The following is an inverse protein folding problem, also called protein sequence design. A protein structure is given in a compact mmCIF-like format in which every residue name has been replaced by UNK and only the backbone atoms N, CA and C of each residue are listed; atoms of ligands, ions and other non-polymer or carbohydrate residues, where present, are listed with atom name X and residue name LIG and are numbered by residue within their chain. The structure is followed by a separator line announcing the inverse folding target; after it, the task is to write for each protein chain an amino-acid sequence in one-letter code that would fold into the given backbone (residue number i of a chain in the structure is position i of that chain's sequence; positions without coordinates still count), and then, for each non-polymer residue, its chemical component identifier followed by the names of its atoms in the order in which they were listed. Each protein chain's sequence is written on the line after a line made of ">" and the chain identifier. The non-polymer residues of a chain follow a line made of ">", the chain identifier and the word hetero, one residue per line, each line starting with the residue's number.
data_IF_325643606227
#
_entry.id   IF_325643606227
#
_cell.length_a   1.000
_cell.length_b   1.000
_cell.length_c   1.000
_cell.angle_alpha   90.00
_cell.angle_beta   90.00
_cell.angle_gamma   90.00
#
_symmetry.space_group_name_H-M   'P 1'
#
loop_
_entity.id
_entity.type
_entity.pdbx_description
1 polymer ?
#
# COMPACT_ATOMS: atom_id res chain seq x y z
N UNK A 1 -63.84 64.33 -34.78
CA UNK A 1 -63.08 63.40 -33.44
C UNK A 1 -62.32 62.22 -34.41
N UNK A 2 -60.94 62.16 -34.54
CA UNK A 2 -60.24 61.25 -35.26
C UNK A 2 -59.74 60.14 -33.39
N UNK A 3 -59.69 59.06 -33.59
CA UNK A 3 -59.43 58.28 -32.92
C UNK A 3 -57.72 57.45 -33.27
N UNK A 4 -56.67 57.23 -32.87
CA UNK A 4 -55.73 56.76 -33.59
C UNK A 4 -55.88 55.06 -32.70
N UNK A 5 -55.44 54.85 -34.06
CA UNK A 5 -54.84 52.96 -33.87
C UNK A 5 -53.67 53.05 -33.39
N UNK A 6 -53.60 52.23 -32.19
CA UNK A 6 -52.24 51.49 -31.50
C UNK A 6 -52.28 50.04 -31.88
N UNK A 7 -50.67 50.31 -33.06
CA UNK A 7 -50.39 49.20 -33.37
C UNK A 7 -49.51 48.19 -31.94
N UNK A 8 -50.27 47.11 -31.62
CA UNK A 8 -49.15 46.36 -30.69
C UNK A 8 -48.58 45.38 -31.51
N UNK A 9 -46.80 45.60 -31.28
CA UNK A 9 -45.79 45.10 -32.07
C UNK A 9 -45.68 43.56 -30.74
N UNK A 10 -45.87 42.58 -31.43
CA UNK A 10 -45.63 41.30 -30.90
C UNK A 10 -44.00 41.22 -30.60
N UNK A 11 -43.77 40.82 -29.72
CA UNK A 11 -41.73 40.58 -29.49
C UNK A 11 -41.86 38.99 -29.76
N UNK A 12 -42.14 37.98 -30.65
CA UNK A 12 -40.97 36.65 -30.45
C UNK A 12 -39.86 36.65 -29.66
N UNK A 13 -40.18 36.25 -28.46
CA UNK A 13 -38.99 35.83 -27.65
C UNK A 13 -38.38 34.70 -28.13
N UNK A 14 -37.60 34.34 -29.06
CA UNK A 14 -36.71 33.50 -30.03
C UNK A 14 -35.78 32.99 -28.87
N UNK A 15 -36.79 31.36 -27.59
CA UNK A 15 -36.04 30.69 -26.81
C UNK A 15 -34.79 29.98 -27.40
N UNK A 16 -33.57 30.56 -26.92
CA UNK A 16 -31.93 29.81 -27.50
C UNK A 16 -31.82 28.17 -27.29
N UNK A 17 -31.63 27.44 -27.90
CA UNK A 17 -31.67 26.05 -27.12
C UNK A 17 -30.63 26.03 -26.39
N UNK A 18 -30.90 24.69 -25.40
CA UNK A 18 -29.84 24.67 -24.25
C UNK A 18 -28.87 23.99 -24.92
N UNK A 19 -27.40 24.91 -24.16
CA UNK A 19 -26.37 24.15 -24.82
C UNK A 19 -26.03 23.19 -24.12
N UNK A 20 -25.91 22.00 -25.28
CA UNK A 20 -25.03 20.48 -24.84
C UNK A 20 -24.13 20.83 -23.76
N UNK A 21 -23.80 20.28 -22.66
CA UNK A 21 -23.22 20.29 -21.94
C UNK A 21 -22.15 19.82 -22.46
N UNK A 22 -20.39 20.38 -22.68
CA UNK A 22 -19.51 19.72 -22.99
C UNK A 22 -19.22 17.84 -22.46
N UNK A 23 -19.38 16.89 -22.65
CA UNK A 23 -18.90 15.73 -22.45
C UNK A 23 -17.72 15.89 -21.32
N UNK A 24 -18.06 15.99 -19.97
CA UNK A 24 -17.14 16.23 -18.54
C UNK A 24 -15.91 14.91 -18.92
N UNK A 25 -14.27 15.64 -19.34
CA UNK A 25 -13.49 14.96 -19.18
C UNK A 25 -13.33 13.81 -18.29
N UNK A 26 -12.85 12.95 -18.37
CA UNK A 26 -12.39 11.56 -17.50
C UNK A 26 -11.50 12.29 -16.45
N UNK A 27 -11.43 11.52 -15.34
CA UNK A 27 -10.78 11.72 -14.67
C UNK A 27 -9.31 10.84 -14.72
N UNK A 28 -8.31 11.50 -13.54
CA UNK A 28 -6.79 11.21 -13.65
C UNK A 28 -7.04 9.85 -13.13
N UNK A 29 -6.53 8.74 -13.76
CA UNK A 29 -6.11 7.64 -13.20
C UNK A 29 -5.63 7.46 -11.97
N UNK A 30 -5.77 6.63 -10.56
CA UNK A 30 -5.23 6.65 -9.91
C UNK A 30 -3.93 5.69 -9.84
N UNK A 31 -3.03 5.93 -9.22
CA UNK A 31 -1.57 4.97 -9.39
C UNK A 31 -1.82 3.99 -8.32
N UNK A 32 -1.49 2.59 -8.83
CA UNK A 32 -1.92 1.26 -8.84
C UNK A 32 -0.82 0.57 -7.60
N UNK A 33 -1.28 0.17 -6.60
CA UNK A 33 -0.14 -0.49 -5.56
C UNK A 33 -1.09 -1.81 -5.09
N UNK A 34 0.34 -2.67 -5.95
CA UNK A 34 -0.04 -4.21 -5.62
C UNK A 34 0.12 -4.12 -3.50
N UNK A 35 -1.17 -4.53 -3.15
CA UNK A 35 -1.53 -4.88 -1.60
C UNK A 35 -0.91 -6.29 -1.15
N UNK A 36 -1.55 -7.36 -1.48
CA UNK A 36 -1.32 -8.75 -1.06
C UNK A 36 -1.90 -9.60 -2.09
N UNK A 37 -2.56 -9.29 -2.53
CA UNK A 37 -3.09 -10.07 -3.55
C UNK A 37 -2.38 -11.04 -4.93
N UNK A 38 -3.69 -11.22 -5.08
CA UNK A 38 -3.35 -12.61 -6.25
C UNK A 38 -5.01 -12.71 -6.51
N UNK A 39 -5.08 -13.09 -8.23
CA UNK A 39 -5.71 -13.32 -8.95
C UNK A 39 -6.67 -14.89 -8.19
N UNK A 40 -7.63 -14.71 -8.39
CA UNK A 40 -8.51 -15.51 -7.30
C UNK A 40 -7.81 -16.87 -7.52
N UNK A 41 -8.26 -18.27 -6.57
CA UNK A 41 -7.79 -19.21 -6.87
C UNK A 41 -8.26 -20.08 -5.33
N UNK A 42 -8.25 -21.48 -5.32
CA UNK A 42 -8.43 -22.55 -4.38
C UNK A 42 -7.78 -22.06 -3.23
N UNK A 43 -6.38 -20.99 -3.10
CA UNK A 43 -5.18 -21.15 -2.07
C UNK A 43 -5.32 -19.57 -2.08
N UNK A 44 -6.35 -18.53 -2.26
CA UNK A 44 -6.19 -17.27 -1.98
C UNK A 44 -6.18 -16.96 -0.70
N UNK A 45 -6.80 -17.84 0.12
CA UNK A 45 -6.29 -17.41 1.89
C UNK A 45 -4.60 -17.69 2.23
N UNK A 46 -4.44 -18.28 1.74
CA UNK A 46 -2.48 -19.01 1.88
C UNK A 46 -1.97 -17.46 1.37
N UNK A 47 -2.02 -17.01 0.06
CA UNK A 47 -1.73 -16.21 -0.57
C UNK A 47 -1.69 -14.66 0.14
N UNK A 48 -3.10 -14.70 0.69
CA UNK A 48 -3.00 -12.92 2.17
C UNK A 48 -2.60 -13.46 3.12
N UNK A 49 -2.44 -14.80 3.75
CA UNK A 49 -1.56 -14.88 4.71
C UNK A 49 0.40 -15.09 4.41
N UNK A 50 0.92 -15.10 3.13
CA UNK A 50 1.95 -14.75 2.74
C UNK A 50 2.09 -13.45 1.83
N UNK A 51 1.90 -12.60 2.12
CA UNK A 51 1.60 -11.26 1.58
C UNK A 51 2.94 -11.26 0.75
N UNK A 52 2.81 -11.45 -0.62
CA UNK A 52 3.82 -11.02 -1.58
C UNK A 52 4.23 -9.87 -1.96
N UNK A 53 3.86 -8.62 -1.43
CA UNK A 53 4.48 -7.35 -1.99
C UNK A 53 5.70 -7.36 -0.73
N UNK A 54 5.75 -8.37 0.26
CA UNK A 54 6.82 -8.45 0.78
C UNK A 54 7.96 -9.51 0.22
N UNK A 55 7.94 -10.18 -1.13
CA UNK A 55 8.82 -10.81 -1.58
C UNK A 55 9.98 -9.93 -2.94
N UNK A 56 10.84 -9.03 -2.90
CA UNK A 56 11.35 -8.32 -3.90
C UNK A 56 11.38 -9.50 -5.02
N UNK A 57 11.28 -10.64 -5.21
CA UNK A 57 10.98 -11.19 -6.53
C UNK A 57 9.71 -10.96 -7.28
N UNK A 58 8.50 -10.63 -6.05
CA UNK A 58 7.27 -10.55 -6.48
C UNK A 58 7.03 -8.88 -7.10
N UNK A 59 8.39 -8.26 -6.55
CA UNK A 59 8.16 -6.92 -6.95
C UNK A 59 8.24 -6.54 -8.55
N UNK A 60 9.01 -7.41 -9.20
CA UNK A 60 8.90 -7.33 -10.89
C UNK A 60 7.33 -7.97 -11.43
N UNK A 61 7.18 -8.83 -11.05
CA UNK A 61 5.69 -9.19 -11.57
C UNK A 61 4.71 -7.86 -11.11
N UNK A 62 4.52 -7.65 -9.68
CA UNK A 62 3.39 -5.89 -9.57
C UNK A 62 4.04 -5.00 -10.53
N UNK A 63 5.35 -5.02 -11.36
CA UNK A 63 5.71 -3.76 -12.28
C UNK A 63 4.72 -4.33 -13.77
N UNK A 64 5.22 -5.24 -13.94
CA UNK A 64 4.43 -5.94 -15.37
C UNK A 64 3.58 -5.84 -15.16
N UNK A 65 2.59 -6.29 -14.11
CA UNK A 65 1.06 -5.95 -14.18
C UNK A 65 0.71 -4.27 -14.13
N UNK A 66 1.99 -3.22 -14.33
CA UNK A 66 0.98 -2.22 -14.39
C UNK A 66 1.18 -1.53 -12.77
N UNK A 67 1.60 -1.58 -11.76
CA UNK A 67 1.68 -0.98 -10.59
C UNK A 67 2.77 -0.10 -10.85
N UNK A 68 2.33 1.09 -10.34
CA UNK A 68 3.62 2.12 -9.81
C UNK A 68 4.23 1.96 -8.07
N UNK A 69 3.19 1.13 -7.70
CA UNK A 69 4.15 0.96 -5.97
C UNK A 69 3.68 -0.37 -5.78
N UNK A 70 4.56 -0.66 -4.74
CA UNK A 70 3.50 -1.98 -3.29
C UNK A 70 3.74 -1.75 -2.24
N UNK A 71 2.51 -2.02 -1.59
CA UNK A 71 2.33 -1.72 -0.29
C UNK A 71 2.86 -3.28 0.64
N UNK A 72 3.76 -3.05 1.50
CA UNK A 72 4.38 -4.37 2.54
C UNK A 72 4.57 -4.52 3.69
N UNK A 73 4.58 -4.84 4.69
CA UNK A 73 4.94 -5.31 5.99
C UNK A 73 5.95 -5.13 6.17
N UNK A 74 6.17 -4.39 7.18
CA UNK A 74 7.11 -4.07 8.25
C UNK A 74 7.25 -4.73 9.61
N UNK A 75 8.09 -5.83 10.06
CA UNK A 75 8.06 -6.43 11.31
C UNK A 75 9.30 -5.91 12.05
N UNK A 76 9.91 -6.05 13.15
CA UNK A 76 10.65 -6.09 13.81
C UNK A 76 11.00 -7.45 15.01
N UNK A 77 12.19 -7.99 14.20
CA UNK A 77 12.45 -9.32 15.13
C UNK A 77 13.04 -8.96 16.92
N UNK A 78 13.38 -9.59 17.34
CA UNK A 78 13.38 -9.84 18.75
C UNK A 78 14.32 -8.65 19.64
N UNK A 79 13.49 -7.65 20.30
CA UNK A 79 14.60 -6.54 20.60
C UNK A 79 15.06 -5.87 19.92
N UNK A 80 14.02 -5.51 18.42
CA UNK A 80 14.53 -4.53 17.41
C UNK A 80 16.00 -4.52 16.73
N UNK A 81 16.47 -6.00 16.44
CA UNK A 81 17.53 -6.34 16.03
C UNK A 81 17.62 -6.30 14.56
N UNK A 82 16.58 -6.81 14.09
CA UNK A 82 15.87 -6.78 12.35
C UNK A 82 14.82 -6.22 11.54
N UNK A 83 14.62 -5.33 11.09
CA UNK A 83 13.66 -5.11 10.26
C UNK A 83 13.54 -5.91 8.99
N UNK A 84 12.29 -6.53 9.04
CA UNK A 84 12.03 -7.64 8.15
C UNK A 84 10.79 -7.59 7.78
N UNK A 85 10.32 -7.74 6.20
CA UNK A 85 9.04 -7.74 5.71
C UNK A 85 8.24 -8.89 5.84
N UNK A 86 7.74 -8.94 6.56
CA UNK A 86 6.74 -10.06 6.73
C UNK A 86 4.98 -9.76 7.38
N UNK A 87 4.02 -10.00 6.39
CA UNK A 87 2.94 -9.55 7.41
C UNK A 87 2.28 -10.70 8.74
N UNK A 88 2.89 -11.99 8.74
CA UNK A 88 2.18 -12.73 10.06
C UNK A 88 2.54 -12.17 11.17
N UNK A 89 1.86 -12.08 12.20
CA UNK A 89 2.59 -12.09 13.69
C UNK A 89 3.48 -13.24 14.22
N UNK A 90 3.38 -14.09 13.19
CA UNK A 90 3.93 -15.33 13.58
C UNK A 90 5.19 -16.02 12.08
N UNK A 91 5.93 -16.79 12.47
CA UNK A 91 6.47 -17.17 11.39
C UNK A 91 5.80 -18.33 10.82
N UNK A 92 4.37 -18.38 10.77
CA UNK A 92 3.37 -19.41 10.16
C UNK A 92 3.84 -19.22 8.47
N UNK A 93 3.98 -19.98 7.35
CA UNK A 93 4.26 -19.86 6.25
C UNK A 93 6.05 -19.67 6.21
N UNK A 94 6.32 -19.93 7.09
CA UNK A 94 8.07 -20.29 7.03
C UNK A 94 8.17 -21.16 7.63
N UNK A 95 9.48 -22.24 6.59
CA UNK A 95 10.83 -23.26 7.51
C UNK A 95 10.74 -22.92 8.94
N UNK A 96 10.64 -24.16 9.73
CA UNK A 96 11.14 -24.25 11.28
C UNK A 96 9.98 -24.10 11.96
N UNK A 97 10.54 -23.74 13.61
CA UNK A 97 9.19 -24.00 14.23
C UNK A 97 8.87 -22.48 14.06
N UNK A 98 7.23 -22.74 14.29
CA UNK A 98 6.69 -21.38 14.24
C UNK A 98 6.61 -20.93 15.78
N UNK A 99 7.12 -19.32 16.21
CA UNK A 99 7.12 -18.23 16.50
C UNK A 99 6.43 -17.27 16.46
N UNK A 100 6.05 -16.30 17.31
CA UNK A 100 6.18 -14.51 16.66
C UNK A 100 7.42 -13.80 16.32
N UNK A 101 7.06 -13.05 15.66
CA UNK A 101 8.50 -12.39 14.55
C UNK A 101 9.26 -11.59 16.20
N UNK A 102 8.32 -10.96 16.90
CA UNK A 102 8.70 -10.21 18.24
C UNK A 102 10.02 -11.17 19.38
N UNK A 103 9.49 -12.43 18.73
CA UNK A 103 10.53 -13.37 19.93
C UNK A 103 11.64 -13.77 19.33
N UNK A 104 11.78 -13.77 18.21
CA UNK A 104 12.53 -14.49 17.23
C UNK A 104 13.96 -13.72 16.50
N UNK A 105 15.34 -13.97 17.29
CA UNK A 105 16.16 -13.34 16.77
C UNK A 105 16.60 -13.34 15.37
N UNK A 106 17.01 -12.29 14.39
CA UNK A 106 17.45 -11.85 13.37
C UNK A 106 18.39 -13.51 13.42
N UNK A 107 20.00 -13.31 13.84
CA UNK A 107 20.41 -14.68 13.34
C UNK A 107 21.22 -14.87 14.46
N UNK A 108 20.88 -15.21 15.56
CA UNK A 108 21.29 -15.83 16.75
C UNK A 108 20.23 -17.16 17.14
N UNK A 109 20.98 -18.36 17.47
CA UNK A 109 20.23 -19.54 17.91
C UNK A 109 19.88 -20.30 16.91
N UNK A 110 19.43 -21.52 16.85
CA UNK A 110 18.93 -22.40 16.06
C UNK A 110 17.58 -22.21 15.64
N UNK A 111 16.95 -21.08 16.31
CA UNK A 111 15.92 -20.55 15.91
C UNK A 111 15.91 -19.21 15.23
N UNK A 112 16.80 -19.04 14.61
CA UNK A 112 16.70 -17.41 13.79
C UNK A 112 15.93 -17.63 13.08
N UNK A 113 15.40 -15.94 12.28
CA UNK A 113 14.86 -16.23 11.41
C UNK A 113 15.42 -16.15 10.15
N UNK A 114 17.13 -15.88 9.95
CA UNK A 114 17.73 -15.72 8.50
C UNK A 114 18.02 -16.78 8.33
N UNK A 115 17.47 -16.60 7.13
CA UNK A 115 17.30 -18.05 6.24
C UNK A 115 16.40 -19.18 5.89
N UNK A 116 15.38 -18.70 7.10
CA UNK A 116 13.99 -19.22 6.97
C UNK A 116 13.00 -19.10 5.28
N UNK A 117 12.96 -20.17 5.03
CA UNK A 117 12.22 -20.15 3.45
C UNK A 117 10.90 -19.98 3.74
N UNK A 118 10.12 -19.66 2.97
CA UNK A 118 8.81 -19.62 2.22
C UNK A 118 8.11 -20.54 2.04
N UNK A 119 7.40 -21.55 2.78
CA UNK A 119 6.76 -22.82 2.39
C UNK A 119 5.74 -22.79 2.03
N UNK A 120 4.90 -21.80 1.75
CA UNK A 120 3.19 -21.61 1.10
C UNK A 120 3.56 -20.44 0.53
N UNK A 121 2.13 -19.97 -0.38
CA UNK A 121 2.35 -19.35 -1.16
C UNK A 121 2.72 -19.57 -2.57
N UNK A 122 2.83 -18.65 -3.44
CA UNK A 122 3.03 -18.70 -4.85
C UNK A 122 4.96 -18.67 -4.74
N UNK A 123 5.51 -18.40 -4.20
CA UNK A 123 6.93 -18.07 -3.94
C UNK A 123 7.54 -19.20 -2.86
N UNK A 124 7.43 -20.41 -2.78
CA UNK A 124 7.99 -20.80 -2.09
C UNK A 124 9.30 -21.26 -1.98
N UNK A 125 10.15 -21.39 -1.48
CA UNK A 125 11.60 -21.22 -1.54
C UNK A 125 12.51 -19.75 -1.09
N UNK A 126 11.41 -18.39 -1.24
CA UNK A 126 12.30 -17.58 -0.92
C UNK A 126 12.70 -17.16 0.77
N UNK A 127 13.73 -16.77 1.08
CA UNK A 127 13.79 -15.91 2.29
C UNK A 127 12.89 -15.06 2.52
N UNK A 128 13.09 -14.83 3.83
CA UNK A 128 12.37 -13.51 4.43
C UNK A 128 13.23 -12.46 4.37
N UNK A 129 13.28 -11.37 3.84
CA UNK A 129 13.70 -10.19 2.90
C UNK A 129 14.13 -9.06 4.75
N UNK A 130 14.86 -8.49 4.62
CA UNK A 130 15.09 -7.43 5.37
C UNK A 130 14.66 -6.10 4.81
N UNK A 131 14.21 -5.20 5.61
CA UNK A 131 13.71 -4.40 5.06
C UNK A 131 14.78 -2.88 3.72
N UNK A 132 16.07 -3.02 4.33
CA UNK A 132 17.00 -2.71 3.14
C UNK A 132 17.08 -3.04 2.25
N UNK A 133 17.10 -4.47 2.19
CA UNK A 133 16.90 -5.66 1.03
C UNK A 133 15.37 -5.18 -0.19
N UNK A 134 14.50 -5.12 0.58
CA UNK A 134 13.23 -4.82 0.20
C UNK A 134 13.54 -3.74 -0.50
N UNK A 135 13.64 -2.43 0.04
CA UNK A 135 14.37 -0.92 -0.53
C UNK A 135 14.95 -0.95 -1.44
N UNK A 136 15.97 -1.28 -1.49
CA UNK A 136 16.88 -1.85 -2.56
C UNK A 136 16.11 -2.43 -4.20
N UNK A 137 15.76 -3.92 -4.07
CA UNK A 137 14.95 -3.80 -5.11
C UNK A 137 13.60 -3.11 -5.09
N UNK A 138 12.73 -2.17 -4.54
CA UNK A 138 12.06 -1.45 -4.85
C UNK A 138 12.74 -0.55 -6.13
N UNK A 139 13.95 0.35 -5.27
CA UNK A 139 15.00 1.14 -5.87
C UNK A 139 14.86 0.74 -7.51
N UNK A 140 15.65 -0.43 -7.27
CA UNK A 140 16.01 -0.85 -8.70
C UNK A 140 14.87 -1.39 -9.80
N UNK A 141 13.16 -1.22 -9.10
CA UNK A 141 12.43 -1.62 -10.25
C UNK A 141 11.88 -0.59 -10.79
N UNK A 142 12.49 1.06 -9.96
CA UNK A 142 11.79 2.43 -9.93
C UNK A 142 10.18 2.38 -9.45
N UNK A 143 10.05 1.71 -8.49
CA UNK A 143 8.67 1.88 -7.94
C UNK A 143 8.09 2.38 -6.35
N UNK A 144 7.71 2.98 -6.04
CA UNK A 144 6.68 3.81 -4.99
C UNK A 144 6.93 2.36 -4.13
N UNK A 145 7.70 2.62 -2.73
CA UNK A 145 7.25 1.93 -2.03
C UNK A 145 6.43 2.60 -0.23
N UNK A 146 5.41 1.09 -0.45
CA UNK A 146 4.53 1.98 0.84
C UNK A 146 4.74 1.26 1.84
N UNK A 147 4.91 1.17 3.11
CA UNK A 147 5.70 0.22 3.91
C UNK A 147 4.27 0.38 5.44
N UNK A 148 3.43 -0.35 5.66
CA UNK A 148 3.13 -0.64 6.63
C UNK A 148 3.82 -1.03 7.99
N UNK A 149 4.56 0.02 9.16
CA UNK A 149 5.18 -0.22 10.43
C UNK A 149 4.42 -1.47 11.05
N UNK A 150 3.88 -2.85 11.22
CA UNK A 150 3.42 -3.49 12.08
C UNK A 150 3.05 -3.27 13.62
N UNK A 151 1.76 -2.64 14.04
CA UNK A 151 1.31 -2.77 15.52
C UNK A 151 2.25 -3.63 16.31
N UNK A 152 2.70 -4.92 16.07
CA UNK A 152 3.66 -5.67 16.74
C UNK A 152 5.09 -4.85 17.16
N UNK A 153 5.28 -4.18 16.10
CA UNK A 153 7.10 -3.77 16.45
C UNK A 153 6.59 -2.44 17.42
N UNK A 154 5.28 -2.24 18.47
CA UNK A 154 5.94 -1.30 19.71
C UNK A 154 6.57 -1.96 20.51
N UNK A 155 6.65 -3.19 20.31
CA UNK A 155 7.26 -4.00 21.46
C UNK A 155 8.82 -3.46 21.79
N UNK A 156 9.39 -3.21 20.61
CA UNK A 156 10.67 -2.57 20.33
C UNK A 156 10.63 -0.92 19.50
N UNK A 157 10.16 -0.89 18.98
CA UNK A 157 10.13 0.70 19.12
C UNK A 157 9.60 2.02 20.09
N UNK A 158 8.26 1.09 20.69
CA UNK A 158 8.07 1.91 22.13
C UNK A 158 8.71 1.21 23.45
N UNK A 159 9.70 0.45 23.21
CA UNK A 159 10.37 -0.12 24.20
C UNK A 159 10.83 1.07 25.28
N UNK A 160 10.58 0.78 27.09
CA UNK A 160 11.17 1.39 27.96
C UNK A 160 12.61 1.78 27.73
N UNK A 161 13.28 0.21 27.54
CA UNK A 161 15.01 0.46 27.05
C UNK A 161 15.38 0.79 26.00
N UNK A 162 16.18 2.18 26.43
CA UNK A 162 16.41 3.31 25.68
C UNK A 162 17.21 2.35 24.64
N UNK A 163 17.99 1.28 24.39
CA UNK A 163 19.07 0.90 23.75
C UNK A 163 18.26 0.10 23.01
N UNK A 164 17.40 -0.56 23.12
CA UNK A 164 16.33 -1.51 22.01
C UNK A 164 15.69 -0.57 21.47
N UNK A 165 14.93 0.52 21.90
CA UNK A 165 14.26 1.68 21.10
C UNK A 165 14.93 2.47 20.29
N UNK A 166 16.37 2.79 20.80
CA UNK A 166 17.16 3.22 19.24
C UNK A 166 17.68 2.17 18.47
N UNK A 167 18.14 0.87 18.93
CA UNK A 167 18.24 0.12 17.75
C UNK A 167 17.33 -0.07 16.67
N UNK A 168 15.93 -0.38 17.39
CA UNK A 168 14.82 -0.63 17.04
C UNK A 168 14.36 0.47 15.40
N UNK A 169 14.78 1.41 15.87
CA UNK A 169 14.46 2.97 14.79
C UNK A 169 15.93 2.85 13.88
N UNK A 170 16.38 2.78 14.34
CA UNK A 170 18.06 2.76 13.15
C UNK A 170 17.69 1.49 12.48
N UNK A 171 17.29 0.32 12.68
CA UNK A 171 16.58 -0.50 11.64
C UNK A 171 15.23 0.00 10.67
N UNK A 172 14.58 0.51 11.13
CA UNK A 172 13.47 1.34 10.45
C UNK A 172 13.73 2.70 9.46
N UNK A 173 14.88 3.48 10.53
CA UNK A 173 15.14 4.78 9.47
C UNK A 173 15.90 5.00 8.68
N UNK A 174 17.22 4.48 9.08
CA UNK A 174 18.75 4.08 8.49
C UNK A 174 18.48 3.87 6.67
N UNK A 175 17.67 2.63 6.87
CA UNK A 175 17.48 2.12 5.66
C UNK A 175 16.73 3.17 4.33
N UNK A 176 16.29 4.02 5.43
CA UNK A 176 15.09 5.05 4.97
C UNK A 176 15.99 6.85 4.32
N UNK A 177 16.85 6.70 5.08
CA UNK A 177 17.90 7.95 4.99
C UNK A 177 18.76 7.40 3.87
N UNK A 178 19.03 6.23 3.80
CA UNK A 178 19.99 6.07 2.32
C UNK A 178 18.96 5.46 1.06
N UNK A 179 18.22 5.93 1.04
CA UNK A 179 16.84 5.39 0.17
C UNK A 179 16.14 6.91 -0.47
N UNK A 180 15.76 7.31 0.51
CA UNK A 180 14.55 8.35 0.65
C UNK A 180 14.84 9.71 -0.43
N UNK A 181 15.98 9.94 -1.04
CA UNK A 181 16.43 11.07 -1.92
C UNK A 181 16.41 10.72 -3.10
N UNK A 182 16.56 9.21 -3.58
CA UNK A 182 15.73 8.91 -4.80
C UNK A 182 15.23 7.66 -5.12
N UNK A 183 14.10 7.90 -4.00
CA UNK A 183 13.33 7.01 -4.22
C UNK A 183 12.00 7.39 -3.88
N UNK A 184 10.25 6.93 -3.77
CA UNK A 184 9.89 7.88 -2.79
C UNK A 184 9.13 6.28 -1.96
N UNK A 185 9.23 7.06 -0.63
CA UNK A 185 8.66 5.88 0.74
C UNK A 185 8.04 6.57 1.25
N UNK A 186 6.90 5.52 1.32
CA UNK A 186 6.04 6.54 2.31
C UNK A 186 5.87 5.34 3.50
N UNK A 187 5.87 5.43 4.88
CA UNK A 187 6.14 4.99 5.77
C UNK A 187 4.61 5.05 6.94
N UNK A 188 3.91 3.95 7.49
CA UNK A 188 2.63 4.47 8.16
C UNK A 188 2.65 3.32 9.15
N UNK A 189 1.83 3.19 10.34
CA UNK A 189 1.75 2.43 11.42
C UNK A 189 -0.23 2.67 11.53
N UNK A 190 -1.05 1.49 11.63
CA UNK A 190 -1.91 1.65 12.55
C UNK A 190 -2.00 1.66 13.82
N UNK A 191 -0.65 1.59 14.52
CA UNK A 191 -0.75 1.98 15.86
C UNK A 191 -0.39 3.39 15.75
N UNK A 192 -1.15 4.24 17.15
CA UNK A 192 -1.04 5.36 17.48
C UNK A 192 -0.18 6.16 18.13
N UNK A 193 0.78 5.14 18.97
CA UNK A 193 1.88 5.31 19.71
C UNK A 193 3.48 5.46 18.36
N UNK A 194 3.47 4.30 17.77
CA UNK A 194 4.03 4.07 16.46
C UNK A 194 3.74 5.28 15.86
N UNK A 195 2.85 5.76 15.55
CA UNK A 195 2.47 7.10 14.30
C UNK A 195 3.28 8.07 14.70
N UNK A 196 3.06 8.45 15.88
CA UNK A 196 3.19 9.45 16.74
C UNK A 196 5.00 9.90 16.78
N UNK A 197 5.26 8.55 17.60
CA UNK A 197 7.17 8.61 17.37
C UNK A 197 7.40 8.63 15.89
N UNK A 198 7.13 8.06 14.91
CA UNK A 198 7.43 8.42 13.63
C UNK A 198 7.44 9.54 12.83
N UNK A 199 6.09 10.21 13.04
CA UNK A 199 6.21 11.80 13.04
C UNK A 199 7.42 12.52 13.27
N UNK A 200 7.69 12.32 14.52
CA UNK A 200 8.46 13.10 15.13
C UNK A 200 10.05 12.77 14.95
N UNK A 201 10.43 11.43 14.66
CA UNK A 201 11.43 11.41 14.23
C UNK A 201 11.67 11.77 12.35
N UNK A 202 11.31 11.29 12.24
CA UNK A 202 10.97 11.68 10.65
C UNK A 202 11.42 13.40 10.61
N UNK A 203 10.63 14.00 11.42
CA UNK A 203 10.85 15.49 11.09
C UNK A 203 12.24 16.18 11.88
N UNK A 204 12.39 15.43 13.04
CA UNK A 204 13.59 15.93 13.59
C UNK A 204 15.00 15.49 12.49
N UNK A 205 14.64 14.72 11.16
CA UNK A 205 15.88 13.74 10.65
C UNK A 205 16.22 14.55 8.84
N UNK A 206 14.84 15.54 8.73
CA UNK A 206 14.52 16.40 7.55
C UNK A 206 13.50 15.77 6.60
N UNK A 207 12.69 14.29 6.69
CA UNK A 207 12.33 13.06 6.54
C UNK A 207 11.25 13.22 5.97
N UNK A 208 10.16 14.76 6.44
CA UNK A 208 8.69 14.80 6.51
C UNK A 208 8.15 14.29 5.38
N UNK A 209 8.41 13.92 4.62
CA UNK A 209 7.82 13.47 3.18
C UNK A 209 7.96 11.77 2.90
N UNK A 210 8.63 11.21 3.83
CA UNK A 210 8.08 10.08 3.75
C UNK A 210 6.77 9.58 4.89
N UNK A 211 6.49 10.86 5.37
CA UNK A 211 5.09 10.22 5.73
C UNK A 211 3.53 10.44 5.03
N UNK A 212 2.73 9.99 5.40
CA UNK A 212 1.60 10.32 4.36
C UNK A 212 0.75 11.23 4.83
N UNK A 213 0.88 11.88 4.34
CA UNK A 213 -0.17 13.65 4.57
C UNK A 213 -1.50 13.38 5.02
N UNK A 214 -1.79 12.15 5.51
CA UNK A 214 -3.04 11.92 5.71
C UNK A 214 -3.62 10.12 4.72
N UNK A 215 -4.87 9.63 4.94
CA UNK A 215 -5.13 8.75 4.10
C UNK A 215 -4.93 9.10 2.74
N UNK A 216 -3.50 8.58 2.29
CA UNK A 216 -3.16 8.92 1.24
C UNK A 216 -3.66 8.17 -0.05
N UNK A 217 -4.11 6.82 -0.07
CA UNK A 217 -5.16 6.11 -0.73
C UNK A 217 -6.19 5.05 0.05
N UNK A 218 -6.92 4.93 -0.15
CA UNK A 218 -8.06 4.02 0.16
C UNK A 218 -7.44 2.97 0.22
N UNK A 219 -6.88 2.27 1.44
CA UNK A 219 -7.29 0.56 0.81
C UNK A 219 -8.39 0.12 0.45
N UNK A 220 -8.33 -0.34 -0.74
CA UNK A 220 -9.64 -1.34 -0.88
C UNK A 220 -10.13 -2.83 -0.88
N UNK A 221 -11.10 -2.71 -0.15
CA UNK A 221 -11.20 -4.12 0.41
C UNK A 221 -12.24 -4.41 -0.83
N UNK A 222 -11.38 -5.23 -1.79
CA UNK A 222 -11.68 -5.04 -3.58
C UNK A 222 -12.35 -7.04 -3.30
N UNK A 223 -12.50 -7.59 -2.18
CA UNK A 223 -12.95 -8.75 -1.88
C UNK A 223 -14.47 -8.88 -1.05
N UNK A 224 -15.62 -9.89 -1.75
CA UNK A 224 -16.83 -9.81 -1.32
C UNK A 224 -16.65 -10.85 -0.12
N UNK A 225 -16.09 -12.00 -0.07
CA UNK A 225 -16.19 -12.75 0.62
C UNK A 225 -15.05 -13.31 1.15
N UNK A 226 -15.10 -13.73 2.73
CA UNK A 226 -13.79 -14.36 3.87
C UNK A 226 -12.88 -15.60 2.80
N UNK A 227 -11.69 -15.68 3.15
CA UNK A 227 -10.96 -17.08 2.41
C UNK A 227 -11.75 -18.73 2.98
N UNK A 228 -12.03 -19.46 1.98
CA UNK A 228 -11.24 -19.46 0.93
C UNK A 228 -12.13 -18.84 -0.30
N UNK A 229 -13.73 -18.36 -0.32
CA UNK A 229 -14.07 -18.33 -1.20
C UNK A 229 -13.87 -16.39 -1.96
N UNK A 230 -12.59 -16.10 -1.24
CA UNK A 230 -12.94 -14.38 -2.25
C UNK A 230 -12.83 -13.95 -3.40
N UNK A 231 -13.69 -13.60 -3.35
CA UNK A 231 -14.26 -12.81 -4.72
C UNK A 231 -13.73 -11.32 -5.13
N UNK A 232 -13.72 -11.03 -6.50
CA UNK A 232 -13.23 -9.75 -6.36
C UNK A 232 -14.72 -8.90 -6.72
N UNK A 233 -14.25 -7.37 -5.52
CA UNK A 233 -15.44 -6.21 -5.71
C UNK A 233 -15.07 -5.24 -6.30
N UNK A 234 -15.76 -5.32 -7.61
CA UNK A 234 -15.91 -3.87 -7.99
C UNK A 234 -16.14 -2.72 -8.41
N UNK A 235 -17.16 -2.85 -7.40
CA UNK A 235 -17.80 -1.64 -6.35
C UNK A 235 -16.87 -0.84 -5.90
N UNK A 236 -15.74 -1.34 -5.11
CA UNK A 236 -15.03 -0.80 -3.99
C UNK A 236 -13.98 0.12 -5.13
N UNK A 237 -13.69 -0.65 -6.32
CA UNK A 237 -12.72 0.15 -7.17
C UNK A 237 -13.58 1.59 -8.09
N UNK A 238 -14.66 1.34 -8.04
CA UNK A 238 -15.68 2.36 -8.40
C UNK A 238 -15.57 3.42 -7.25
N UNK A 239 -16.26 3.28 -6.16
CA UNK A 239 -16.03 3.87 -5.17
C UNK A 239 -14.88 4.81 -4.75
N UNK A 240 -13.61 4.26 -4.53
CA UNK A 240 -11.92 4.67 -5.37
C UNK A 240 -11.86 5.66 -6.13
N UNK A 241 -12.45 5.52 -7.21
CA UNK A 241 -12.33 6.18 -8.76
C UNK A 241 -13.59 7.11 -8.45
N UNK A 242 -14.58 7.52 -7.93
CA UNK A 242 -15.61 8.25 -7.55
C UNK A 242 -14.76 8.90 -6.59
N UNK A 243 -14.17 8.98 -5.69
CA UNK A 243 -13.81 9.55 -4.63
C UNK A 243 -12.41 10.91 -4.90
N UNK A 244 -12.12 10.25 -6.31
CA UNK A 244 -11.06 10.71 -6.84
C UNK A 244 -9.36 10.57 -6.38
N UNK A 245 -9.34 9.31 -5.76
CA UNK A 245 -8.68 9.18 -4.68
C UNK A 245 -7.26 8.85 -6.12
N UNK A 246 -6.26 9.21 -5.68
CA UNK A 246 -4.90 9.36 -6.31
C UNK A 246 -4.54 8.44 -6.60
N UNK A 247 -4.38 7.30 -5.89
CA UNK A 247 -3.05 5.90 -4.97
C UNK A 247 -4.40 5.41 -4.75
N UNK A 248 -4.79 3.63 -5.33
CA UNK A 248 -5.53 2.33 -4.86
C UNK A 248 -4.33 1.37 -4.57
N UNK A 249 -4.43 0.76 -3.29
CA UNK A 249 -3.89 -0.23 -2.88
C UNK A 249 -4.91 -1.38 -3.26
N UNK A 250 -4.37 -2.22 -4.16
CA UNK A 250 -5.51 -3.55 -4.49
C UNK A 250 -5.04 -4.94 -3.99
N UNK A 251 -5.55 -5.98 -3.80
CA UNK A 251 -5.65 -7.08 -3.99
C UNK A 251 -5.28 -7.78 -5.80
N UNK A 252 -5.90 -6.80 -6.43
CA UNK A 252 -6.08 -7.76 -8.08
C UNK A 252 -5.41 -7.06 -8.82
N UNK A 253 -3.98 -6.11 -8.77
CA UNK A 253 -3.48 -5.42 -9.88
C UNK A 253 -3.88 -5.49 -11.00
N UNK A 254 -3.55 -6.48 -11.73
CA UNK A 254 -3.84 -7.21 -13.19
C UNK A 254 -5.43 -6.59 -13.72
N UNK A 255 -5.99 -7.38 -12.56
CA UNK A 255 -7.66 -6.77 -13.02
C UNK A 255 -7.89 -5.10 -12.92
N UNK A 256 -7.37 -4.99 -12.04
CA UNK A 256 -7.63 -3.29 -11.50
C UNK A 256 -6.95 -2.99 -12.70
N UNK A 257 -6.00 -2.40 -13.38
CA UNK A 257 -5.36 -2.45 -14.50
C UNK A 257 -5.91 -2.04 -15.85
N UNK A 258 -6.77 -3.22 -16.33
CA UNK A 258 -7.88 -3.80 -16.81
C UNK A 258 -9.03 -2.81 -16.75
N UNK A 259 -9.64 -2.79 -15.23
CA UNK A 259 -10.98 -2.13 -14.84
C UNK A 259 -10.86 -0.79 -15.34
N UNK A 260 -9.72 0.25 -15.07
CA UNK A 260 -9.41 1.22 -15.32
C UNK A 260 -9.35 1.34 -16.61
N UNK A 261 -9.47 0.61 -18.04
CA UNK A 261 -9.47 0.91 -19.04
C UNK A 261 -10.71 1.58 -19.23
N UNK A 262 -10.71 2.87 -20.26
CA UNK A 262 -11.81 3.84 -20.73
C UNK A 262 -12.48 4.60 -19.67
N UNK A 263 -12.29 4.51 -18.27
CA UNK A 263 -12.90 5.10 -16.96
C UNK A 263 -11.83 6.08 -16.86
N UNK A 264 -11.04 6.03 -16.81
CA UNK A 264 -9.97 7.56 -16.56
C UNK A 264 -9.06 7.91 -17.09
N UNK A 265 -8.19 8.97 -17.78
CA UNK A 265 -7.10 9.55 -18.33
C UNK A 265 -5.93 9.63 -17.71
#
# INVERSE_FOLDING_TARGET
>A
LAVPLATLMLASLLASPPLASAPSALPACPQIFGHGGYPTGPNAWERDQVRQPNNPTAIRRYKAWGASGVEADLQLTKDGTKAVMWHNTSTWGLTGPKMNITDIWWAVGDTALKGRTINRGLFPGETVYTFREWLGSMRSAGMVGLVEIKPEAKQSLLSPNASIKARAWAEVLDPVKESFRSQEIILYSHDSGITAELRSRVSAAGMSRVLSGGPVWPEVTDWEEPPPSWRLNENAWKTALQSGAKRVATDFTPQFKTWLQGKCQ
#
